data_IF_323155518482
#
_entry.id   IF_323155518482
#
_cell.length_a   1.000
_cell.length_b   1.000
_cell.length_c   1.000
_cell.angle_alpha   90.00
_cell.angle_beta   90.00
_cell.angle_gamma   90.00
#
_symmetry.space_group_name_H-M   'P 1'
#
loop_
_entity.id
_entity.type
_entity.pdbx_description
1 polymer ?
#
# COMPACT_ATOMS: atom_id res chain seq x y z
N UNK A 1 37.31 29.05 -4.80
CA UNK A 1 38.62 28.81 -4.30
C UNK A 1 38.82 28.27 -2.68
N UNK A 2 39.45 27.21 -2.63
CA UNK A 2 40.14 26.81 -1.33
C UNK A 2 38.84 25.99 -0.56
N UNK A 3 38.99 24.87 -0.77
CA UNK A 3 40.08 23.84 -0.36
C UNK A 3 38.98 23.49 1.22
N UNK A 4 38.51 22.08 0.99
CA UNK A 4 38.80 20.70 2.04
C UNK A 4 39.35 20.54 3.22
N UNK A 5 38.72 20.17 3.68
CA UNK A 5 39.20 19.33 5.49
C UNK A 5 38.05 18.23 5.70
N UNK A 6 38.21 17.13 5.04
CA UNK A 6 38.93 16.31 6.70
C UNK A 6 37.75 15.57 6.83
N UNK A 7 36.84 14.47 7.10
CA UNK A 7 37.24 12.66 7.47
C UNK A 7 37.55 12.78 8.59
N UNK A 8 36.64 12.05 9.44
CA UNK A 8 37.28 11.82 10.94
C UNK A 8 36.04 10.53 11.49
N UNK A 9 36.73 9.29 11.51
CA UNK A 9 35.69 8.03 11.94
C UNK A 9 35.11 8.00 13.43
N UNK A 10 33.78 7.51 13.05
CA UNK A 10 33.52 6.76 14.04
C UNK A 10 32.88 5.40 14.05
N UNK A 11 33.14 4.43 13.70
CA UNK A 11 32.84 2.95 13.67
C UNK A 11 32.35 2.84 14.78
N UNK A 12 31.71 2.90 15.74
CA UNK A 12 31.28 2.09 16.91
C UNK A 12 30.63 0.59 16.66
N UNK A 13 31.35 -0.53 16.46
CA UNK A 13 30.70 -1.80 16.50
C UNK A 13 30.11 -2.16 17.69
N UNK A 14 28.81 -1.92 18.11
CA UNK A 14 27.92 -2.69 18.98
C UNK A 14 27.87 -3.94 18.59
N UNK A 15 28.44 -4.65 19.77
CA UNK A 15 28.21 -6.48 19.26
C UNK A 15 26.44 -6.94 19.69
N UNK A 16 26.21 -7.78 18.73
CA UNK A 16 24.53 -8.20 18.68
C UNK A 16 24.86 -9.59 18.77
N UNK A 17 24.02 -10.34 20.09
CA UNK A 17 24.45 -11.89 20.63
C UNK A 17 24.40 -13.21 19.38
N UNK A 18 25.12 -13.51 19.58
CA UNK A 18 25.30 -15.56 19.29
C UNK A 18 24.15 -15.84 19.77
N UNK A 19 23.24 -16.32 18.95
CA UNK A 19 21.93 -17.53 19.43
C UNK A 19 21.74 -18.55 18.26
N UNK A 20 22.18 -19.60 18.55
CA UNK A 20 22.35 -20.75 17.53
C UNK A 20 20.87 -21.06 17.41
N UNK A 21 20.24 -21.39 16.11
CA UNK A 21 19.32 -22.25 15.96
C UNK A 21 19.35 -23.56 15.21
N UNK A 22 19.41 -24.86 15.59
CA UNK A 22 19.07 -26.13 15.25
C UNK A 22 19.33 -26.16 13.60
N UNK A 23 20.15 -27.43 13.12
CA UNK A 23 20.07 -27.93 11.61
C UNK A 23 19.07 -28.81 11.94
N UNK A 24 17.97 -29.18 11.46
CA UNK A 24 17.19 -30.13 10.97
C UNK A 24 17.69 -30.63 9.81
N UNK A 25 18.07 -32.18 10.16
CA UNK A 25 18.51 -33.35 9.11
C UNK A 25 17.70 -33.30 7.60
N UNK A 26 18.27 -33.68 6.51
CA UNK A 26 17.39 -33.89 5.04
C UNK A 26 16.42 -35.24 5.82
N UNK A 27 15.83 -35.50 5.90
CA UNK A 27 14.89 -36.89 5.88
C UNK A 27 14.33 -36.45 4.38
N UNK A 28 14.62 -37.57 3.72
CA UNK A 28 13.41 -38.65 3.04
C UNK A 28 13.13 -38.07 1.89
N UNK A 29 13.31 -38.12 0.30
CA UNK A 29 12.72 -38.33 -0.62
C UNK A 29 11.60 -39.15 -0.71
N UNK A 30 10.23 -38.43 -0.45
CA UNK A 30 8.80 -39.33 -0.65
C UNK A 30 9.04 -39.52 -2.31
N UNK A 31 8.25 -40.22 -2.94
CA UNK A 31 8.09 -40.75 -4.32
C UNK A 31 6.82 -39.77 -4.58
N UNK A 32 6.97 -39.21 -6.21
CA UNK A 32 5.63 -38.45 -6.39
C UNK A 32 5.26 -39.27 -7.14
N UNK A 33 3.46 -39.07 -7.24
CA UNK A 33 2.67 -40.00 -7.72
C UNK A 33 1.94 -39.30 -9.51
N UNK A 34 2.92 -38.81 -9.81
CA UNK A 34 2.81 -37.85 -11.20
C UNK A 34 3.06 -38.47 -12.68
N UNK A 35 3.82 -39.96 -12.12
CA UNK A 35 3.80 -40.92 -13.36
C UNK A 35 2.50 -41.55 -14.47
N UNK A 36 1.82 -40.58 -14.41
CA UNK A 36 0.48 -40.78 -14.67
C UNK A 36 0.46 -39.83 -16.40
N UNK A 37 1.19 -40.31 -17.34
CA UNK A 37 1.04 -40.13 -18.82
C UNK A 37 -0.57 -40.36 -18.94
N UNK A 38 -1.26 -39.55 -19.24
CA UNK A 38 -2.83 -39.84 -20.23
C UNK A 38 -3.20 -38.61 -20.91
N UNK A 39 -2.45 -38.35 -21.82
CA UNK A 39 -2.90 -38.15 -23.19
C UNK A 39 -4.05 -38.62 -23.84
N UNK A 40 -5.45 -37.66 -23.55
CA UNK A 40 -6.58 -37.30 -24.36
C UNK A 40 -7.02 -36.82 -23.83
N UNK A 41 -8.05 -35.88 -24.93
CA UNK A 41 -9.20 -35.09 -24.57
C UNK A 41 -9.43 -33.49 -24.67
N UNK A 42 -9.79 -33.39 -26.31
CA UNK A 42 -10.14 -31.90 -26.65
C UNK A 42 -11.58 -31.66 -25.26
N UNK A 43 -11.26 -30.10 -24.65
CA UNK A 43 -12.01 -29.48 -23.61
C UNK A 43 -11.49 -28.26 -23.46
N UNK A 44 -11.78 -27.73 -24.35
CA UNK A 44 -11.55 -25.95 -24.12
C UNK A 44 -12.76 -25.17 -22.91
N UNK A 45 -12.37 -26.04 -22.35
CA UNK A 45 -12.79 -25.01 -20.57
C UNK A 45 -12.01 -23.91 -20.75
N UNK A 46 -11.93 -22.68 -21.43
CA UNK A 46 -11.35 -21.61 -20.94
C UNK A 46 -11.68 -20.94 -19.38
N UNK A 47 -11.22 -21.68 -18.26
CA UNK A 47 -11.57 -21.53 -17.17
C UNK A 47 -11.37 -19.81 -17.38
N UNK A 48 -12.15 -18.65 -17.39
CA UNK A 48 -12.33 -17.25 -17.30
C UNK A 48 -11.84 -16.97 -16.21
N UNK A 49 -10.09 -16.76 -16.02
CA UNK A 49 -9.56 -16.79 -14.95
C UNK A 49 -10.05 -15.60 -14.13
N UNK A 50 -10.80 -15.86 -12.90
CA UNK A 50 -11.73 -14.55 -12.15
C UNK A 50 -10.61 -13.67 -12.29
N UNK A 51 -10.48 -12.03 -12.71
CA UNK A 51 -9.81 -10.95 -12.13
C UNK A 51 -9.56 -11.01 -10.91
N UNK A 52 -8.02 -11.02 -10.66
CA UNK A 52 -7.33 -11.03 -9.05
C UNK A 52 -8.36 -9.75 -8.67
N UNK A 53 -8.99 -9.63 -7.65
CA UNK A 53 -10.13 -8.55 -6.70
C UNK A 53 -8.11 -7.71 -6.49
N UNK A 54 -8.83 -6.31 -7.15
CA UNK A 54 -7.54 -5.23 -7.12
C UNK A 54 -7.61 -5.03 -5.41
N UNK A 55 -7.16 -5.24 -4.52
CA UNK A 55 -6.94 -4.74 -3.17
C UNK A 55 -5.95 -3.76 -3.06
N UNK A 56 -6.75 -2.43 -2.31
CA UNK A 56 -5.91 -1.23 -1.84
C UNK A 56 -4.71 -1.48 -0.59
N UNK A 57 -3.43 -1.62 -1.36
CA UNK A 57 -2.49 -1.68 -0.04
C UNK A 57 -1.99 -0.45 0.85
N UNK A 58 -1.94 -1.01 2.16
CA UNK A 58 -1.59 -0.05 2.93
C UNK A 58 -0.56 0.90 2.80
N UNK A 59 0.24 0.30 2.10
CA UNK A 59 1.00 1.14 1.11
C UNK A 59 0.63 2.39 0.47
N UNK A 60 0.08 1.69 -0.28
CA UNK A 60 -0.56 3.10 -1.21
C UNK A 60 -1.28 4.34 -0.60
N UNK A 61 -2.06 3.33 0.51
CA UNK A 61 -2.43 4.98 0.90
C UNK A 61 -2.24 5.66 2.28
N UNK A 62 -0.76 4.97 2.26
CA UNK A 62 0.26 6.10 3.33
C UNK A 62 1.34 7.10 2.24
N UNK A 63 1.30 6.09 1.12
CA UNK A 63 2.07 7.35 0.22
C UNK A 63 0.82 8.31 -0.22
N UNK A 64 -0.46 8.33 -0.31
CA UNK A 64 -1.39 8.86 -0.37
C UNK A 64 -1.58 10.33 0.70
N UNK A 65 -1.40 9.88 1.72
CA UNK A 65 -1.36 10.79 2.97
C UNK A 65 -0.15 11.33 2.97
N UNK A 66 1.15 11.23 2.71
CA UNK A 66 2.26 11.74 2.51
C UNK A 66 1.68 12.86 1.20
N UNK A 67 1.55 12.56 0.52
CA UNK A 67 1.72 13.45 -0.66
C UNK A 67 0.58 14.53 -0.72
N UNK A 68 -0.43 14.27 0.33
CA UNK A 68 -1.90 15.27 0.74
C UNK A 68 -1.12 16.09 1.77
N UNK A 69 -0.59 15.43 2.62
CA UNK A 69 0.41 16.38 3.75
C UNK A 69 1.59 17.82 3.25
N UNK A 70 2.37 16.88 2.17
CA UNK A 70 2.93 17.36 1.47
C UNK A 70 2.39 18.51 0.63
N UNK A 71 1.39 18.45 0.21
CA UNK A 71 1.28 19.61 -0.79
C UNK A 71 -0.05 20.80 0.01
N UNK A 72 -0.57 20.00 1.05
CA UNK A 72 -1.19 21.02 2.26
C UNK A 72 -0.22 21.78 2.79
N UNK A 73 1.12 21.19 3.20
CA UNK A 73 2.30 21.88 3.86
C UNK A 73 2.82 22.85 3.06
N UNK A 74 2.58 23.01 1.85
CA UNK A 74 3.50 23.77 1.20
C UNK A 74 2.59 25.18 0.74
N UNK A 75 1.24 24.67 0.84
CA UNK A 75 0.20 25.88 0.03
C UNK A 75 -0.53 26.42 1.59
N UNK A 76 -0.28 25.69 2.89
CA UNK A 76 -0.50 26.01 3.90
C UNK A 76 -2.46 26.21 4.42
N UNK A 77 -3.03 25.05 3.22
CA UNK A 77 -4.50 24.90 2.86
C UNK A 77 -4.82 23.19 2.63
N UNK A 78 -5.75 22.49 2.65
CA UNK A 78 -6.00 21.33 2.67
C UNK A 78 -6.16 21.64 0.85
N UNK A 79 -5.34 20.21 -0.08
CA UNK A 79 -5.77 20.38 -1.57
C UNK A 79 -6.86 19.74 -1.91
N UNK A 80 -7.60 20.48 -3.24
CA UNK A 80 -8.76 19.90 -4.00
C UNK A 80 -8.35 18.04 -4.23
N UNK A 81 -9.54 17.28 -4.59
CA UNK A 81 -9.40 16.21 -4.86
C UNK A 81 -8.67 16.38 -6.79
N UNK A 82 -8.82 17.38 -7.55
CA UNK A 82 -8.31 17.51 -8.87
C UNK A 82 -6.77 17.28 -8.39
N UNK A 83 -6.56 18.51 -7.67
CA UNK A 83 -5.15 18.46 -7.29
C UNK A 83 -4.46 17.76 -7.11
N UNK A 84 -4.86 16.79 -6.19
CA UNK A 84 -3.92 15.15 -5.70
C UNK A 84 -4.24 14.63 -6.84
N UNK A 85 -4.89 14.59 -7.64
CA UNK A 85 -5.01 13.37 -9.00
C UNK A 85 -4.10 14.13 -9.61
N UNK A 86 -4.15 15.13 -9.94
CA UNK A 86 -3.20 15.55 -10.74
C UNK A 86 -1.85 15.49 -10.43
N UNK A 87 -1.59 15.46 -9.19
CA UNK A 87 -0.06 15.54 -8.42
C UNK A 87 0.27 13.82 -8.96
N UNK A 88 -0.54 12.88 -8.37
CA UNK A 88 -0.29 11.54 -8.34
C UNK A 88 -0.41 11.21 -10.14
N UNK A 89 -0.82 11.57 -11.25
CA UNK A 89 -0.31 11.47 -12.79
C UNK A 89 0.90 11.36 -12.57
N UNK A 90 1.35 12.91 -12.29
CA UNK A 90 2.89 13.19 -12.52
C UNK A 90 4.05 12.96 -11.82
N UNK A 91 3.83 11.97 -10.75
CA UNK A 91 4.49 11.24 -10.27
C UNK A 91 4.64 9.85 -10.45
N UNK A 92 5.49 9.12 -10.98
CA UNK A 92 5.30 7.80 -11.89
C UNK A 92 5.04 6.37 -10.74
N UNK A 93 5.61 6.91 -8.97
CA UNK A 93 5.43 5.47 -8.32
C UNK A 93 4.36 6.00 -7.95
N UNK A 94 3.40 7.04 -7.69
CA UNK A 94 2.04 6.96 -7.33
C UNK A 94 1.03 7.26 -8.03
N UNK A 95 1.50 6.67 -9.75
CA UNK A 95 0.69 6.28 -10.52
C UNK A 95 -0.57 5.53 -10.53
N UNK A 96 -0.26 4.09 -10.15
CA UNK A 96 -0.92 3.48 -9.21
C UNK A 96 -2.56 3.94 -8.06
N UNK A 97 -2.16 4.79 -7.47
CA UNK A 97 -3.28 5.60 -6.83
C UNK A 97 -4.08 6.26 -7.49
N UNK A 98 -3.53 6.67 -8.22
CA UNK A 98 -4.38 7.87 -9.15
C UNK A 98 -5.53 6.87 -9.96
N UNK A 99 -4.93 5.70 -10.65
CA UNK A 99 -5.77 4.55 -11.18
C UNK A 99 -6.68 3.95 -9.71
N UNK A 100 -6.61 3.61 -8.98
CA UNK A 100 -7.52 3.36 -7.94
C UNK A 100 -8.45 4.00 -7.69
N UNK A 101 -8.19 5.92 -7.51
CA UNK A 101 -8.95 6.77 -7.71
C UNK A 101 -9.76 7.02 -8.65
N UNK A 102 -9.86 6.70 -10.00
CA UNK A 102 -10.14 6.50 -11.83
C UNK A 102 -11.03 5.81 -10.99
N UNK A 103 -10.93 4.08 -10.67
CA UNK A 103 -11.74 2.76 -10.62
C UNK A 103 -12.42 3.35 -9.66
N UNK A 104 -12.28 4.26 -8.92
CA UNK A 104 -13.70 4.41 -7.58
C UNK A 104 -13.00 3.33 -6.11
N UNK A 105 -12.14 2.72 -6.41
CA UNK A 105 -11.48 2.04 -5.09
C UNK A 105 -11.05 2.63 -3.87
N UNK A 106 -10.30 4.23 -4.33
CA UNK A 106 -10.16 4.88 -3.45
C UNK A 106 -10.91 6.00 -3.38
N UNK A 107 -11.84 6.51 -2.52
CA UNK A 107 -12.36 7.73 -2.32
C UNK A 107 -11.88 9.05 -1.81
N UNK A 108 -11.82 9.87 -2.60
CA UNK A 108 -11.18 11.09 -2.21
C UNK A 108 -12.70 11.63 -1.17
N UNK A 109 -12.62 12.63 -0.33
CA UNK A 109 -14.18 13.46 0.46
C UNK A 109 -13.95 14.39 -0.03
N UNK A 110 -12.88 15.27 -0.61
CA UNK A 110 -13.10 16.63 -0.80
C UNK A 110 -12.87 17.26 0.30
N UNK A 111 -13.15 17.08 1.57
CA UNK A 111 -13.19 17.49 2.76
C UNK A 111 -12.02 18.93 2.68
N UNK A 112 -12.05 20.00 3.34
CA UNK A 112 -10.86 21.24 3.26
C UNK A 112 -10.13 21.48 4.37
N UNK A 113 -11.27 20.47 5.38
CA UNK A 113 -10.59 20.84 6.66
C UNK A 113 -9.87 20.07 7.30
N UNK A 114 -8.50 20.46 7.95
CA UNK A 114 -7.26 19.35 8.45
C UNK A 114 -7.82 18.14 9.25
N UNK A 115 -8.89 18.02 10.17
CA UNK A 115 -9.14 17.30 11.05
C UNK A 115 -10.59 16.65 10.16
N UNK A 116 -10.55 15.58 9.77
CA UNK A 116 -11.37 15.07 8.65
C UNK A 116 -10.54 13.61 8.18
N UNK A 117 -11.93 12.67 8.14
CA UNK A 117 -11.03 11.73 6.73
C UNK A 117 -11.11 12.37 5.19
N UNK A 118 -9.99 12.61 5.10
CA UNK A 118 -9.69 13.05 3.54
C UNK A 118 -9.55 11.66 2.57
N UNK A 119 -9.42 10.59 2.73
CA UNK A 119 -9.95 9.51 1.49
C UNK A 119 -10.39 8.27 2.54
N UNK A 120 -11.02 7.41 1.51
CA UNK A 120 -11.25 6.12 2.58
C UNK A 120 -11.18 4.83 0.92
N UNK A 121 -11.10 3.81 1.45
CA UNK A 121 -11.00 2.84 0.55
C UNK A 121 -12.40 2.20 0.75
N UNK A 122 -12.80 2.24 -1.06
CA UNK A 122 -14.20 1.30 -1.35
C UNK A 122 -15.11 0.37 -0.10
N UNK A 123 -14.08 -0.58 0.14
CA UNK A 123 -14.69 -1.75 0.69
C UNK A 123 -14.70 -1.49 2.41
N UNK A 124 -14.18 0.13 2.68
CA UNK A 124 -14.31 0.20 4.29
C UNK A 124 -16.06 0.91 4.45
N UNK A 125 -16.31 1.03 3.72
CA UNK A 125 -18.15 1.00 3.43
C UNK A 125 -18.93 0.08 3.70
N UNK A 126 -18.53 -1.45 3.40
CA UNK A 126 -18.82 -2.61 3.85
C UNK A 126 -18.85 -3.37 4.57
N UNK A 127 -17.47 -3.72 5.16
CA UNK A 127 -16.91 -4.28 6.07
C UNK A 127 -15.66 -3.25 6.68
N UNK A 128 -14.51 -3.45 6.69
CA UNK A 128 -13.86 -2.55 7.20
C UNK A 128 -12.28 -2.31 5.90
N UNK A 129 -11.91 -1.24 5.91
CA UNK A 129 -10.96 -0.77 5.34
C UNK A 129 -10.24 0.37 5.47
N UNK A 130 -9.13 0.63 4.39
CA UNK A 130 -8.06 1.61 4.41
C UNK A 130 -8.78 3.22 4.72
N UNK A 131 -8.25 3.84 5.75
CA UNK A 131 -8.94 5.59 6.02
C UNK A 131 -7.72 6.67 6.09
N UNK A 132 -8.06 7.21 5.54
CA UNK A 132 -6.65 8.65 5.37
C UNK A 132 -7.42 10.02 6.18
N UNK A 133 -6.63 9.97 7.33
CA UNK A 133 -6.67 11.17 8.11
C UNK A 133 -5.25 12.12 8.54
N UNK A 134 -5.76 12.97 9.49
CA UNK A 134 -4.44 13.45 9.21
C UNK A 134 -3.67 12.79 10.40
N UNK A 135 -3.91 11.81 11.32
CA UNK A 135 -3.28 11.35 12.32
C UNK A 135 -2.48 9.97 11.33
N UNK A 136 -2.29 9.89 9.80
CA UNK A 136 -1.99 8.90 9.01
C UNK A 136 -3.11 7.83 8.45
N UNK A 137 -3.02 6.63 8.58
CA UNK A 137 -4.22 5.37 7.82
C UNK A 137 -4.19 4.86 8.94
N UNK A 138 -5.01 5.15 9.14
CA UNK A 138 -6.11 3.68 10.45
C UNK A 138 -6.87 2.76 9.40
N UNK A 139 -6.98 1.52 10.47
CA UNK A 139 -8.34 0.75 9.52
C UNK A 139 -9.29 0.82 10.14
N UNK A 140 -10.64 1.25 9.94
CA UNK A 140 -11.70 1.51 10.14
C UNK A 140 -12.78 0.59 9.85
N UNK A 141 -13.74 0.01 11.05
CA UNK A 141 -14.71 -0.20 10.47
C UNK A 141 -15.85 0.47 9.55
N UNK A 142 -17.17 0.14 9.16
CA UNK A 142 -18.46 0.66 8.45
C UNK A 142 -18.60 1.43 9.10
N UNK A 143 -18.77 1.57 10.69
CA UNK A 143 -19.60 2.31 11.89
C UNK A 143 -18.73 3.44 11.93
N UNK A 144 -17.74 2.90 11.90
CA UNK A 144 -16.32 3.93 12.68
C UNK A 144 -16.66 5.05 11.43
N UNK A 145 -16.15 4.23 9.77
CA UNK A 145 -16.11 5.31 9.03
C UNK A 145 -17.55 6.19 8.91
N UNK A 146 -19.07 5.73 9.10
CA UNK A 146 -20.13 6.42 9.16
C UNK A 146 -19.74 7.81 10.18
N UNK A 147 -19.41 7.22 11.34
CA UNK A 147 -19.20 8.33 12.37
C UNK A 147 -18.37 9.14 12.02
N UNK A 148 -17.68 9.11 11.65
CA UNK A 148 -16.56 10.23 10.86
C UNK A 148 -16.64 11.09 9.70
N UNK A 149 -17.60 10.98 8.91
CA UNK A 149 -18.22 11.15 7.91
C UNK A 149 -19.24 11.97 8.00
N UNK A 150 -19.71 11.99 9.04
CA UNK A 150 -21.07 13.01 9.34
C UNK A 150 -20.74 14.09 10.10
#
# INVERSE_FOLDING_TARGET
>A
MRRLLLLACLTVALLGCKKEAKETEPKAKAMNPFDRSEKTGNGVISDVARAPKRTVAQNDMHNLHLLIETISGASGNMPDANTILTSLKQDPDARKIAQYIEEGWIILTGIKQREGVWAYEKEALTTRGFVVTNSGVEMLSKEELQAKLR
#
